data_IF_289909466318
#
_entry.id   IF_289909466318
#
_cell.length_a   1.000
_cell.length_b   1.000
_cell.length_c   1.000
_cell.angle_alpha   90.00
_cell.angle_beta   90.00
_cell.angle_gamma   90.00
#
_symmetry.space_group_name_H-M   'P 1'
#
loop_
_entity.id
_entity.type
_entity.pdbx_description
1 polymer ?
#
# COMPACT_ATOMS: atom_id res chain seq x y z
N UNK A 1 12.88 23.29 -9.15
CA UNK A 1 13.70 23.97 -8.11
C UNK A 1 15.02 22.58 -7.58
N UNK A 2 16.19 23.30 -7.12
CA UNK A 2 17.19 22.27 -6.88
C UNK A 2 17.50 22.67 -5.83
N UNK A 3 17.19 21.55 -4.67
CA UNK A 3 17.51 21.18 -3.17
C UNK A 3 19.35 21.63 -2.51
N UNK A 4 19.54 22.48 -2.10
CA UNK A 4 20.88 22.46 -1.52
C UNK A 4 21.41 21.10 -0.87
N UNK A 5 22.48 20.68 -1.01
CA UNK A 5 23.29 19.40 -0.70
C UNK A 5 22.88 19.19 1.12
N UNK A 6 23.11 20.63 2.06
CA UNK A 6 23.02 20.15 2.93
C UNK A 6 21.05 19.68 3.21
N UNK A 7 20.33 20.74 2.60
CA UNK A 7 18.58 20.34 3.09
C UNK A 7 18.38 18.56 2.46
N UNK A 8 18.99 18.02 1.63
CA UNK A 8 18.76 16.50 1.24
C UNK A 8 19.49 15.76 2.14
N UNK A 9 20.68 16.35 2.96
CA UNK A 9 21.07 15.25 4.01
C UNK A 9 20.10 15.67 5.39
N UNK A 10 19.67 16.90 5.80
CA UNK A 10 18.93 17.06 7.01
C UNK A 10 17.53 16.16 6.85
N UNK A 11 17.14 16.21 5.40
CA UNK A 11 15.80 15.08 5.46
C UNK A 11 15.78 13.99 5.52
N UNK A 12 17.77 13.35 4.67
CA UNK A 12 17.60 12.08 4.84
C UNK A 12 17.79 11.90 6.36
N UNK A 13 18.35 12.43 7.32
CA UNK A 13 18.71 11.91 8.54
C UNK A 13 17.46 12.12 9.39
N UNK A 14 16.37 13.33 9.22
CA UNK A 14 15.24 12.40 9.76
C UNK A 14 14.22 11.49 9.55
N UNK A 15 14.83 10.61 8.36
CA UNK A 15 13.94 9.45 7.88
C UNK A 15 14.74 8.42 8.54
N UNK A 16 16.42 8.75 9.01
CA UNK A 16 16.70 7.41 9.27
C UNK A 16 16.57 7.68 11.51
N UNK A 17 15.89 8.25 11.52
CA UNK A 17 15.99 8.69 12.87
C UNK A 17 14.59 8.04 13.36
N UNK A 18 13.01 8.22 12.32
CA UNK A 18 12.18 8.33 12.09
C UNK A 18 12.07 6.35 12.06
N UNK A 19 12.83 5.83 11.18
CA UNK A 19 12.95 4.52 11.25
C UNK A 19 13.39 3.84 12.17
N UNK A 20 14.02 4.59 12.75
CA UNK A 20 15.19 3.81 13.89
C UNK A 20 13.77 3.95 15.41
N UNK A 21 13.17 5.02 15.30
CA UNK A 21 12.27 5.21 16.35
C UNK A 21 10.98 3.91 16.32
N UNK A 22 10.54 3.63 14.79
CA UNK A 22 9.63 2.93 14.99
C UNK A 22 9.78 1.11 14.80
N UNK A 23 10.69 0.73 14.85
CA UNK A 23 10.94 -0.53 15.74
C UNK A 23 11.26 -1.10 14.63
N UNK A 24 10.79 -1.11 13.15
CA UNK A 24 10.49 -2.23 12.11
C UNK A 24 10.33 -1.19 10.71
N UNK A 25 10.94 -1.69 9.65
CA UNK A 25 10.93 -1.37 8.34
C UNK A 25 10.27 -1.69 7.46
N UNK A 26 9.25 -1.11 6.88
CA UNK A 26 7.75 -1.47 6.07
C UNK A 26 8.34 -2.23 4.92
N UNK A 27 8.31 -2.74 4.30
CA UNK A 27 8.22 -4.09 3.15
C UNK A 27 7.83 -2.96 1.71
N UNK A 28 8.20 -2.61 0.97
CA UNK A 28 7.86 -1.29 -0.29
C UNK A 28 6.68 -2.29 -0.79
N UNK A 29 5.34 -2.38 -1.17
CA UNK A 29 4.00 -2.47 -2.13
C UNK A 29 4.77 -3.06 -3.43
N UNK A 30 4.40 -4.35 -3.40
CA UNK A 30 4.75 -5.43 -4.83
C UNK A 30 3.37 -5.02 -5.34
N UNK A 31 3.39 -3.65 -6.03
CA UNK A 31 2.37 -3.19 -7.11
C UNK A 31 1.79 -4.35 -7.98
N UNK A 32 2.79 -4.31 -8.64
CA UNK A 32 2.34 -5.62 -10.47
C UNK A 32 1.73 -7.10 -9.49
N UNK A 33 2.56 -7.75 -8.55
CA UNK A 33 1.52 -8.34 -7.40
C UNK A 33 0.08 -8.20 -7.21
N UNK A 34 -0.14 -7.46 -6.29
CA UNK A 34 -1.68 -6.53 -5.81
C UNK A 34 -2.47 -6.58 -7.19
N UNK A 35 -1.87 -5.74 -8.36
CA UNK A 35 -2.89 -5.70 -9.34
C UNK A 35 -3.63 -6.94 -10.02
N UNK A 36 -1.92 -7.74 -10.29
CA UNK A 36 -2.29 -9.67 -10.84
C UNK A 36 -3.24 -10.28 -9.92
N UNK A 37 -3.50 -10.14 -8.39
CA UNK A 37 -4.25 -10.95 -7.52
C UNK A 37 -5.88 -10.17 -7.91
N UNK A 38 -5.76 -8.75 -8.20
CA UNK A 38 -6.92 -8.23 -8.33
C UNK A 38 -7.75 -8.45 -9.58
N UNK A 39 -6.37 -8.61 -10.70
CA UNK A 39 -7.46 -8.87 -11.78
C UNK A 39 -7.86 -10.54 -12.12
N UNK A 40 -6.98 -11.64 -10.85
CA UNK A 40 -7.67 -13.05 -10.92
C UNK A 40 -8.72 -13.09 -10.05
N UNK A 41 -9.17 -11.92 -9.45
CA UNK A 41 -10.45 -12.26 -8.73
C UNK A 41 -10.40 -12.69 -7.62
N UNK A 42 -11.81 -13.51 -7.55
CA UNK A 42 -12.16 -14.20 -6.10
C UNK A 42 -11.85 -13.38 -4.92
N UNK A 43 -12.17 -13.92 -4.04
CA UNK A 43 -11.98 -13.77 -2.62
C UNK A 43 -10.72 -12.54 -2.29
N UNK A 44 -9.52 -13.67 -3.01
CA UNK A 44 -8.34 -12.45 -2.27
C UNK A 44 -8.12 -11.19 -3.20
N UNK A 45 -8.66 -11.46 -4.35
CA UNK A 45 -8.34 -10.11 -5.22
C UNK A 45 -9.36 -9.20 -4.63
N UNK A 46 -10.70 -9.51 -4.36
CA UNK A 46 -11.97 -8.51 -3.55
C UNK A 46 -10.93 -8.16 -2.23
N UNK A 47 -10.76 -8.47 -1.47
CA UNK A 47 -9.75 -8.30 -0.14
C UNK A 47 -9.03 -6.94 -0.32
N UNK A 48 -8.10 -7.93 -0.93
CA UNK A 48 -6.94 -7.11 -1.40
C UNK A 48 -7.03 -5.30 -1.84
N UNK A 49 -7.94 -5.66 -3.16
CA UNK A 49 -8.16 -4.19 -3.43
C UNK A 49 -9.19 -3.48 -2.86
N UNK A 50 -10.33 -4.23 -2.16
CA UNK A 50 -10.35 -2.78 -0.77
C UNK A 50 -9.80 -2.74 -0.09
N UNK A 51 -8.94 -3.17 0.43
CA UNK A 51 -7.98 -2.87 1.74
C UNK A 51 -7.02 -1.84 0.99
N UNK A 52 -6.34 -2.26 -0.14
CA UNK A 52 -5.82 -0.87 -0.69
C UNK A 52 -6.69 0.38 -1.21
N UNK A 53 -7.82 0.68 -1.47
CA UNK A 53 -8.53 1.56 -1.60
C UNK A 53 -9.12 2.44 -0.63
N UNK A 54 -9.09 1.55 0.66
CA UNK A 54 -9.23 1.88 1.85
C UNK A 54 -7.93 2.54 2.48
N UNK A 55 -7.09 2.02 2.53
CA UNK A 55 -5.67 2.64 2.71
C UNK A 55 -5.13 3.12 1.95
N UNK A 56 -5.77 3.56 0.45
CA UNK A 56 -4.37 5.46 -0.19
C UNK A 56 -5.95 6.23 0.13
N UNK A 57 -7.00 5.70 0.05
CA UNK A 57 -8.18 7.17 0.08
C UNK A 57 -8.49 7.21 1.65
N UNK A 58 -8.81 8.78 1.85
CA UNK A 58 -9.10 9.50 3.08
C UNK A 58 -10.58 8.86 3.58
N UNK A 59 -11.84 8.39 2.31
CA UNK A 59 -12.73 8.54 2.67
C UNK A 59 -13.38 7.08 2.36
N UNK A 60 -12.82 5.87 2.19
CA UNK A 60 -13.07 4.61 1.40
C UNK A 60 -13.04 3.76 2.73
N UNK A 61 -14.40 3.22 3.11
CA UNK A 61 -14.49 2.56 4.42
C UNK A 61 -14.11 1.27 4.20
N UNK A 62 -13.16 0.42 5.04
CA UNK A 62 -12.60 -0.61 4.82
C UNK A 62 -14.00 -1.83 5.43
N UNK A 63 -14.83 -2.24 4.56
CA UNK A 63 -15.62 -3.16 5.38
C UNK A 63 -16.10 -4.53 4.77
N UNK A 64 -14.38 -5.27 4.80
CA UNK A 64 -14.30 -6.35 5.26
C UNK A 64 -13.69 -6.71 7.08
N UNK A 65 -13.92 -7.76 7.21
CA UNK A 65 -13.76 -8.36 8.50
C UNK A 65 -11.97 -9.02 8.28
N UNK A 66 -11.64 -8.91 9.37
CA UNK A 66 -10.18 -9.81 10.10
C UNK A 66 -10.40 -10.88 10.36
N UNK A 67 -11.38 -11.81 9.99
CA UNK A 67 -11.51 -13.11 9.98
C UNK A 67 -11.58 -13.31 8.32
N UNK A 68 -11.62 -12.46 7.27
CA UNK A 68 -11.29 -12.33 5.67
C UNK A 68 -9.97 -12.31 5.79
N UNK A 69 -8.92 -11.61 6.20
CA UNK A 69 -7.39 -11.61 6.16
C UNK A 69 -7.28 -12.94 6.81
N UNK A 70 -7.49 -13.96 7.34
CA UNK A 70 -7.36 -15.21 8.02
C UNK A 70 -7.39 -16.29 6.70
N UNK A 71 -7.85 -15.94 5.62
CA UNK A 71 -8.52 -16.87 4.37
C UNK A 71 -7.24 -16.62 3.48
N UNK A 72 -6.88 -15.68 3.65
CA UNK A 72 -5.75 -15.17 2.50
C UNK A 72 -4.75 -15.91 2.53
N UNK A 73 -4.12 -16.35 1.96
CA UNK A 73 -2.95 -17.31 1.61
C UNK A 73 -1.55 -16.03 2.12
N UNK A 74 0.12 -17.15 2.47
CA UNK A 74 0.94 -16.52 2.82
C UNK A 74 1.13 -14.93 2.17
N UNK A 75 1.16 -15.25 0.75
CA UNK A 75 1.17 -14.17 -0.03
C UNK A 75 0.44 -12.72 -0.39
N UNK A 76 -1.19 -13.33 -0.31
CA UNK A 76 -1.82 -12.33 0.35
C UNK A 76 -1.85 -11.89 1.51
N UNK A 77 -1.66 -12.26 2.80
CA UNK A 77 -1.16 -11.84 4.37
C UNK A 77 0.16 -10.60 4.11
N UNK A 78 1.07 -11.17 3.31
CA UNK A 78 2.14 -10.12 3.04
C UNK A 78 1.60 -9.01 2.28
N UNK A 79 0.99 -9.11 1.39
CA UNK A 79 0.62 -7.82 0.63
C UNK A 79 -0.13 -6.71 1.34
N UNK A 80 -1.38 -7.42 2.19
CA UNK A 80 -2.22 -6.79 3.15
C UNK A 80 -1.13 -6.05 3.83
N UNK A 81 -0.07 -6.41 4.59
CA UNK A 81 0.44 -6.04 5.57
C UNK A 81 1.22 -4.67 4.87
N UNK A 82 1.66 -4.70 3.36
CA UNK A 82 2.69 -3.78 2.35
C UNK A 82 1.47 -3.05 2.46
N UNK A 83 0.04 -2.69 2.41
CA UNK A 83 -0.78 -2.09 2.19
C UNK A 83 -1.66 -1.33 3.39
N UNK A 84 -0.81 -2.03 4.53
CA UNK A 84 -1.42 -1.05 5.40
C UNK A 84 -0.42 -0.16 5.96
N UNK A 85 1.04 -0.39 5.34
CA UNK A 85 1.96 0.43 5.56
C UNK A 85 2.47 1.37 4.65
N UNK A 86 1.49 1.78 3.65
CA UNK A 86 2.28 2.43 2.57
C UNK A 86 2.42 3.76 2.68
N UNK A 87 2.05 4.53 3.64
CA UNK A 87 2.17 5.85 4.24
C UNK A 87 3.65 5.83 4.83
N UNK A 88 3.80 4.98 5.60
CA UNK A 88 5.02 4.40 5.64
C UNK A 88 6.31 4.47 5.31
N UNK A 89 5.87 4.13 4.15
CA UNK A 89 7.89 4.14 3.22
C UNK A 89 7.88 5.47 2.51
N UNK A 90 9.39 4.96 2.64
CA UNK A 90 10.09 6.31 1.82
C UNK A 90 10.18 6.42 0.70
N UNK A 91 9.61 7.90 -0.18
CA UNK A 91 9.26 7.81 -1.45
C UNK A 91 8.44 7.41 -1.78
N UNK A 92 7.44 7.86 -0.85
CA UNK A 92 5.39 7.18 -1.68
C UNK A 92 5.45 8.26 -2.28
N UNK A 93 5.07 7.65 -3.78
CA UNK A 93 4.58 8.46 -5.05
C UNK A 93 3.08 8.39 -4.89
N UNK A 94 2.29 9.56 -4.41
CA UNK A 94 1.09 10.22 -5.42
C UNK A 94 0.50 9.39 -6.48
N UNK A 95 0.98 10.00 -7.67
CA UNK A 95 0.91 9.65 -9.08
C UNK A 95 0.74 7.81 -9.13
N UNK A 96 1.74 6.93 -8.27
CA UNK A 96 1.77 5.69 -8.96
C UNK A 96 0.46 4.85 -8.29
N UNK A 97 0.36 5.26 -6.69
CA UNK A 97 -0.51 5.04 -6.33
C UNK A 97 -2.06 4.99 -6.14
N UNK A 98 -1.89 6.17 -6.52
CA UNK A 98 -3.18 7.24 -7.55
C UNK A 98 -3.66 6.21 -8.91
N UNK A 99 -2.56 5.71 -9.83
CA UNK A 99 -2.66 4.80 -11.27
C UNK A 99 -3.38 3.73 -10.63
N UNK A 100 -2.51 3.03 -9.52
CA UNK A 100 -2.87 1.72 -8.96
C UNK A 100 -4.63 1.60 -8.98
N UNK A 101 -4.90 2.77 -7.90
CA UNK A 101 -6.28 2.76 -7.20
C UNK A 101 -7.02 2.81 -8.45
N UNK A 102 -7.16 3.91 -9.11
CA UNK A 102 -7.96 3.95 -11.12
C UNK A 102 -8.31 2.27 -11.48
N UNK A 103 -7.14 2.03 -11.30
CA UNK A 103 -7.11 0.55 -12.07
C UNK A 103 -7.49 -0.42 -10.95
N UNK A 104 -7.58 -0.70 -10.15
CA UNK A 104 -8.41 -1.22 -9.01
C UNK A 104 -9.77 -0.86 -8.63
N UNK A 105 -9.90 0.29 -8.99
CA UNK A 105 -11.40 0.78 -9.33
C UNK A 105 -12.22 0.32 -9.86
N UNK A 106 -11.49 0.49 -11.25
CA UNK A 106 -12.21 -0.25 -12.67
C UNK A 106 -12.21 -1.68 -12.64
N UNK A 107 -11.25 -2.75 -11.99
CA UNK A 107 -11.75 -3.97 -12.30
C UNK A 107 -12.72 -4.28 -11.01
N UNK A 108 -13.02 -3.80 -9.87
CA UNK A 108 -13.94 -3.66 -8.79
C UNK A 108 -15.32 -3.71 -9.47
N UNK A 109 -15.29 -2.66 -10.39
CA UNK A 109 -16.84 -2.01 -10.33
C UNK A 109 -17.15 -2.48 -11.77
N UNK A 110 -16.14 -3.51 -12.21
CA UNK A 110 -17.08 -4.23 -13.32
C UNK A 110 -17.22 -5.79 -13.19
N UNK A 111 -17.13 -6.29 -11.73
CA UNK A 111 -17.30 -7.32 -11.31
C UNK A 111 -18.29 -7.83 -10.67
#
# INVERSE_FOLDING_TARGET
MSFSPAAVADIERRMEKQAQERGFTPLPLEFDLLLKRVNDGGYSGYYLGRAFLSAYGLDTEFKETLSGFMKLDAEGQRLFHEIMHIRLIAGWSDAKYYELAENITSILGNG
#
